data_IF_936673410832
#
_entry.id   IF_936673410832
#
_cell.length_a   1.000
_cell.length_b   1.000
_cell.length_c   1.000
_cell.angle_alpha   90.00
_cell.angle_beta   90.00
_cell.angle_gamma   90.00
#
_symmetry.space_group_name_H-M   'P 1'
#
loop_
_entity.id
_entity.type
_entity.pdbx_description
1 polymer ?
#
# COMPACT_ATOMS: atom_id res chain seq x y z
N UNK A 1 -21.70 42.07 -16.46
CA UNK A 1 -20.12 41.22 -17.28
C UNK A 1 -20.06 39.59 -17.01
N UNK A 2 -19.97 39.20 -18.60
CA UNK A 2 -20.34 38.25 -18.60
C UNK A 2 -18.29 37.54 -18.66
N UNK A 3 -18.55 36.39 -18.46
CA UNK A 3 -17.36 35.54 -18.09
C UNK A 3 -17.70 34.72 -19.21
N UNK A 4 -16.52 34.84 -20.40
CA UNK A 4 -16.49 33.30 -21.56
C UNK A 4 -15.31 32.68 -20.97
N UNK A 5 -15.45 31.71 -21.17
CA UNK A 5 -14.70 30.88 -20.78
C UNK A 5 -13.66 30.08 -21.86
N UNK A 6 -12.64 30.69 -22.13
CA UNK A 6 -11.19 30.07 -23.67
C UNK A 6 -10.43 29.88 -22.58
N UNK A 7 -10.36 28.24 -22.25
CA UNK A 7 -9.51 27.44 -21.68
C UNK A 7 -8.53 26.12 -22.63
N UNK A 8 -7.44 26.36 -22.54
CA UNK A 8 -7.17 25.28 -23.21
C UNK A 8 -6.77 24.23 -22.54
N UNK A 9 -7.89 23.83 -21.75
CA UNK A 9 -8.10 22.04 -20.84
C UNK A 9 -9.13 21.52 -21.53
N UNK A 10 -8.62 20.20 -21.34
CA UNK A 10 -9.03 19.00 -22.40
C UNK A 10 -10.59 19.29 -22.03
N UNK A 11 -11.73 18.60 -22.19
CA UNK A 11 -13.25 18.95 -21.85
C UNK A 11 -13.73 17.61 -21.33
N UNK A 12 -14.73 17.76 -20.72
CA UNK A 12 -15.24 16.46 -20.54
C UNK A 12 -15.13 14.94 -21.27
N UNK A 13 -15.86 15.38 -21.96
CA UNK A 13 -15.67 14.71 -23.64
C UNK A 13 -14.39 14.04 -24.30
N UNK A 14 -13.30 14.59 -24.07
CA UNK A 14 -12.41 14.79 -24.48
C UNK A 14 -11.62 13.70 -23.73
N UNK A 15 -11.76 13.80 -22.64
CA UNK A 15 -11.14 12.87 -21.56
C UNK A 15 -11.48 11.65 -21.33
N UNK A 16 -13.07 11.53 -21.39
CA UNK A 16 -13.71 10.49 -21.74
C UNK A 16 -13.16 9.62 -23.06
N UNK A 17 -13.44 10.43 -24.62
CA UNK A 17 -12.82 9.52 -25.33
C UNK A 17 -11.39 8.90 -25.39
N UNK A 18 -10.36 9.78 -24.65
CA UNK A 18 -9.26 9.33 -24.44
C UNK A 18 -9.14 7.97 -23.20
N UNK A 19 -9.65 7.98 -22.14
CA UNK A 19 -10.33 6.84 -21.21
C UNK A 19 -10.55 5.53 -22.44
N UNK A 20 -11.66 5.79 -23.19
CA UNK A 20 -12.06 4.82 -23.71
C UNK A 20 -10.76 4.21 -24.94
N UNK A 21 -10.36 5.00 -25.41
CA UNK A 21 -8.84 4.90 -26.34
C UNK A 21 -7.94 3.99 -25.90
N UNK A 22 -7.47 4.70 -24.84
CA UNK A 22 -6.30 3.69 -23.76
C UNK A 22 -6.76 2.70 -23.39
N UNK A 23 -8.10 2.23 -22.69
CA UNK A 23 -8.65 1.41 -22.01
C UNK A 23 -8.22 0.98 -20.79
N UNK A 24 -7.53 1.86 -19.82
CA UNK A 24 -6.84 1.13 -19.03
C UNK A 24 -7.37 0.63 -17.63
N UNK A 25 -6.63 0.20 -17.18
CA UNK A 25 -6.91 -1.06 -15.71
C UNK A 25 -7.61 -0.44 -14.87
N UNK A 26 -7.06 1.05 -14.43
CA UNK A 26 -7.30 2.16 -13.21
C UNK A 26 -7.22 3.58 -13.77
N UNK A 27 -8.13 4.57 -13.48
CA UNK A 27 -7.95 5.80 -13.62
C UNK A 27 -8.22 6.68 -12.65
N UNK A 28 -7.09 7.66 -12.26
CA UNK A 28 -7.17 8.51 -10.88
C UNK A 28 -6.60 9.64 -11.65
N UNK A 29 -8.03 10.51 -10.73
CA UNK A 29 -8.21 12.26 -10.54
C UNK A 29 -7.53 12.95 -10.04
N UNK A 30 -6.51 13.67 -10.23
CA UNK A 30 -5.59 14.61 -9.15
C UNK A 30 -6.10 15.93 -9.36
N UNK A 31 -6.31 16.72 -10.13
CA UNK A 31 -6.31 18.07 -10.59
C UNK A 31 -7.72 18.83 -11.02
N UNK A 32 -8.39 18.73 -10.44
CA UNK A 32 -9.72 19.64 -10.82
C UNK A 32 -10.73 20.43 -9.83
N UNK A 33 -11.65 20.29 -10.04
CA UNK A 33 -12.25 20.77 -8.73
C UNK A 33 -13.47 19.87 -8.29
N UNK A 34 -13.17 20.04 -6.78
CA UNK A 34 -14.03 18.35 -6.10
C UNK A 34 -15.48 18.05 -7.01
N UNK A 35 -16.19 19.00 -6.68
CA UNK A 35 -17.62 18.41 -7.44
C UNK A 35 -17.52 18.03 -9.16
N UNK A 36 -16.82 18.68 -10.09
CA UNK A 36 -16.86 18.37 -11.25
C UNK A 36 -15.92 16.79 -11.54
N UNK A 37 -14.79 16.41 -10.91
CA UNK A 37 -13.93 15.26 -10.41
C UNK A 37 -14.90 14.24 -10.04
N UNK A 38 -15.59 14.46 -9.03
CA UNK A 38 -16.55 13.65 -8.59
C UNK A 38 -18.14 13.28 -9.72
N UNK A 39 -18.37 14.27 -10.29
CA UNK A 39 -19.54 13.72 -11.47
C UNK A 39 -18.41 13.13 -12.33
N UNK A 40 -17.35 12.92 -13.16
CA UNK A 40 -16.82 12.97 -14.27
C UNK A 40 -15.92 11.29 -13.52
N UNK A 41 -16.11 11.04 -12.14
CA UNK A 41 -15.41 9.62 -11.69
C UNK A 41 -16.68 8.58 -11.79
N UNK A 42 -17.94 9.32 -11.31
CA UNK A 42 -19.10 8.62 -11.26
C UNK A 42 -19.63 8.18 -12.84
N UNK A 43 -18.95 9.25 -13.88
CA UNK A 43 -19.61 8.97 -15.31
C UNK A 43 -18.63 7.80 -16.10
N UNK A 44 -17.08 7.70 -15.56
CA UNK A 44 -16.00 7.00 -16.07
C UNK A 44 -16.34 5.32 -15.63
N UNK A 45 -16.78 5.23 -14.17
CA UNK A 45 -16.99 4.38 -13.71
C UNK A 45 -18.55 3.55 -14.22
N UNK A 46 -19.91 4.07 -14.60
CA UNK A 46 -21.02 3.71 -15.17
C UNK A 46 -20.94 3.58 -16.51
N UNK A 47 -20.04 4.35 -17.46
CA UNK A 47 -19.88 3.81 -19.10
C UNK A 47 -19.30 3.04 -19.27
N UNK A 48 -17.79 3.22 -18.38
CA UNK A 48 -16.81 2.25 -18.86
C UNK A 48 -16.52 1.39 -18.16
N UNK A 49 -16.82 1.09 -17.45
CA UNK A 49 -16.99 -0.09 -16.08
C UNK A 49 -15.71 0.06 -15.27
N UNK A 50 -14.93 1.31 -15.71
CA UNK A 50 -13.30 1.17 -14.88
C UNK A 50 -13.16 1.70 -13.48
N UNK A 51 -12.66 1.27 -12.53
CA UNK A 51 -12.45 1.97 -11.49
C UNK A 51 -11.83 3.21 -11.47
N UNK A 52 -11.89 4.09 -11.05
CA UNK A 52 -11.84 5.32 -10.95
C UNK A 52 -11.90 6.05 -9.57
N UNK A 53 -10.51 6.58 -9.07
CA UNK A 53 -10.11 6.95 -7.53
C UNK A 53 -10.03 8.98 -7.82
N UNK A 54 -10.21 9.44 -6.87
CA UNK A 54 -9.97 10.70 -6.74
C UNK A 54 -9.65 10.89 -5.41
N UNK A 55 -8.30 10.77 -5.12
CA UNK A 55 -7.78 11.05 -3.66
C UNK A 55 -7.74 12.36 -3.15
N UNK A 56 -7.68 12.61 -2.09
CA UNK A 56 -7.21 14.27 -1.59
C UNK A 56 -5.82 14.12 -1.35
N UNK A 57 -5.39 15.37 -1.02
CA UNK A 57 -3.93 15.76 -1.26
C UNK A 57 -3.51 14.88 0.24
N UNK A 58 -2.09 13.77 0.32
CA UNK A 58 -1.85 13.17 0.98
C UNK A 58 -2.62 12.07 1.29
N UNK A 59 -3.32 11.48 1.05
CA UNK A 59 -4.40 10.59 0.65
C UNK A 59 -3.47 8.94 -0.08
N UNK A 60 -3.55 7.96 0.41
CA UNK A 60 -2.61 6.50 0.08
C UNK A 60 -3.61 5.77 -1.06
N UNK A 61 -3.77 5.45 -2.50
CA UNK A 61 -4.54 4.63 -3.27
C UNK A 61 -3.43 3.84 -3.08
N UNK A 62 -4.29 2.49 -2.97
CA UNK A 62 -3.36 0.86 -3.39
C UNK A 62 -4.20 0.84 -4.30
N UNK A 63 -3.64 0.20 -5.30
CA UNK A 63 -3.71 -0.31 -6.89
C UNK A 63 -3.18 -1.78 -6.92
N UNK A 64 -4.28 -2.92 -7.01
CA UNK A 64 -3.31 -4.04 -6.81
C UNK A 64 -2.32 -4.51 -8.83
N UNK A 65 -1.26 -4.89 -8.78
CA UNK A 65 -0.48 -4.37 -10.13
C UNK A 65 -1.25 -6.05 -10.29
N UNK A 66 -1.01 -6.42 -11.55
CA UNK A 66 -0.90 -8.05 -11.79
C UNK A 66 0.76 -8.42 -12.37
N UNK A 67 1.63 -7.42 -12.13
CA UNK A 67 3.05 -7.85 -12.87
C UNK A 67 3.70 -8.47 -11.13
N UNK A 68 3.98 -9.59 -11.10
CA UNK A 68 4.84 -10.44 -10.33
C UNK A 68 6.31 -10.20 -10.83
N UNK A 69 7.05 -10.21 -9.95
CA UNK A 69 8.59 -9.92 -10.33
C UNK A 69 8.77 -10.88 -9.16
N UNK A 70 9.98 -12.14 -10.09
CA UNK A 70 10.17 -12.95 -9.41
C UNK A 70 11.56 -12.53 -9.01
N UNK A 71 11.45 -12.64 -7.71
CA UNK A 71 12.72 -12.49 -6.83
C UNK A 71 13.86 -13.47 -6.19
N UNK A 72 15.03 -13.59 -6.01
CA UNK A 72 15.73 -15.01 -5.35
C UNK A 72 15.66 -13.98 -4.15
N UNK A 73 15.82 -15.23 -2.94
CA UNK A 73 15.88 -14.65 -1.86
C UNK A 73 17.05 -16.09 -1.28
N UNK A 74 17.84 -14.73 -0.47
CA UNK A 74 19.03 -15.37 0.44
C UNK A 74 18.56 -16.43 1.32
N UNK A 75 19.65 -18.09 1.55
CA UNK A 75 19.33 -18.98 2.17
C UNK A 75 18.84 -18.16 4.08
N UNK A 76 18.94 -17.08 4.74
CA UNK A 76 19.49 -16.41 6.16
C UNK A 76 17.79 -16.03 5.73
N UNK A 77 17.97 -15.40 5.02
CA UNK A 77 16.55 -14.07 4.89
C UNK A 77 15.23 -15.46 4.55
N UNK A 78 15.49 -16.60 4.26
CA UNK A 78 14.32 -17.70 4.28
C UNK A 78 14.60 -17.90 5.46
N UNK A 79 15.43 -18.62 6.54
CA UNK A 79 15.57 -19.39 7.54
C UNK A 79 15.00 -17.97 8.62
N UNK A 80 15.32 -16.71 8.49
CA UNK A 80 14.79 -15.96 9.67
C UNK A 80 13.27 -15.67 9.03
N UNK A 81 13.08 -15.89 8.21
CA UNK A 81 11.49 -16.01 7.61
C UNK A 81 10.73 -17.19 8.45
N UNK A 82 11.18 -18.12 8.56
CA UNK A 82 10.99 -19.24 9.36
C UNK A 82 10.41 -19.12 10.65
N UNK A 83 10.96 -18.32 11.47
CA UNK A 83 11.06 -18.27 13.04
C UNK A 83 10.23 -17.39 13.11
N UNK A 84 9.22 -18.34 13.70
CA UNK A 84 8.30 -16.84 14.19
C UNK A 84 8.51 -15.97 15.17
N UNK A 85 7.94 -14.79 14.87
CA UNK A 85 7.73 -13.46 15.71
C UNK A 85 6.64 -13.32 15.95
N UNK A 86 6.81 -14.33 17.50
CA UNK A 86 4.74 -13.92 18.27
C UNK A 86 5.42 -13.12 19.06
N UNK A 87 4.48 -11.94 18.54
CA UNK A 87 4.20 -10.87 19.88
C UNK A 87 3.34 -10.73 21.06
N UNK A 88 3.67 -11.21 22.20
CA UNK A 88 3.07 -11.28 23.34
C UNK A 88 2.56 -10.55 23.83
N UNK A 89 1.49 -9.70 23.52
CA UNK A 89 1.05 -8.72 24.55
C UNK A 89 0.22 -9.58 26.03
N UNK A 90 1.15 -8.63 26.78
CA UNK A 90 0.02 -8.65 28.31
C UNK A 90 -0.89 -7.70 28.34
N UNK A 91 -1.87 -8.35 28.60
CA UNK A 91 -3.62 -7.58 28.77
C UNK A 91 -3.83 -7.03 29.85
N UNK A 92 -3.18 -5.78 30.21
CA UNK A 92 -3.36 -5.35 31.40
C UNK A 92 -4.99 -4.55 31.54
N UNK A 93 -5.67 -5.65 32.16
CA UNK A 93 -8.12 -5.25 32.17
C UNK A 93 -7.77 -4.11 32.91
N UNK A 94 -7.49 -3.25 32.29
CA UNK A 94 -8.78 -1.58 32.57
C UNK A 94 -9.31 -1.37 31.87
N UNK A 95 -10.03 -2.52 30.72
CA UNK A 95 -11.74 -2.30 30.30
C UNK A 95 -12.58 -1.84 31.60
N UNK A 96 -13.34 -0.74 30.91
CA UNK A 96 -14.47 -0.80 32.08
C UNK A 96 -15.62 -1.80 31.52
N UNK A 97 -15.46 -2.90 31.93
CA UNK A 97 -16.53 -3.82 32.24
C UNK A 97 -17.60 -3.89 33.07
N UNK A 98 -18.42 -2.84 33.10
CA UNK A 98 -19.53 -2.88 33.94
C UNK A 98 -20.48 -4.49 33.63
N UNK A 99 -19.83 -5.12 34.40
CA UNK A 99 -20.32 -6.58 34.92
C UNK A 99 -20.08 -7.12 36.32
N UNK A 100 -21.47 -6.47 37.26
CA UNK A 100 -20.90 -7.47 38.04
C UNK A 100 -20.81 -8.68 38.56
N UNK A 101 -19.60 -9.21 39.02
CA UNK A 101 -19.32 -10.69 39.65
C UNK A 101 -18.49 -10.64 40.35
N UNK A 102 -18.10 -11.57 41.66
CA UNK A 102 -17.16 -11.28 42.48
C UNK A 102 -16.59 -13.06 42.39
N UNK A 103 -14.98 -12.75 42.01
CA UNK A 103 -14.37 -13.40 42.52
C UNK A 103 -13.33 -14.82 41.35
N UNK A 104 -13.08 -14.73 40.70
CA UNK A 104 -11.73 -15.67 40.41
C UNK A 104 -10.31 -14.96 39.97
N UNK A 105 -9.37 -15.95 40.77
CA UNK A 105 -8.32 -15.24 40.44
C UNK A 105 -7.55 -15.18 38.06
N UNK A 106 -7.44 -13.62 38.74
CA UNK A 106 -7.10 -13.28 36.71
C UNK A 106 -5.69 -13.50 36.43
N UNK A 107 -5.67 -14.84 36.28
CA UNK A 107 -4.50 -15.75 35.58
C UNK A 107 -3.97 -14.55 34.30
N UNK A 108 -3.23 -13.78 34.08
CA UNK A 108 -2.98 -12.63 32.84
C UNK A 108 -2.83 -13.48 31.59
N UNK A 109 -4.25 -13.75 30.90
CA UNK A 109 -4.48 -14.40 29.47
C UNK A 109 -3.57 -13.53 28.67
N UNK A 110 -2.04 -14.66 28.07
CA UNK A 110 -1.51 -13.88 27.12
C UNK A 110 -2.25 -14.27 25.76
N UNK A 111 -2.34 -12.85 25.43
CA UNK A 111 -2.54 -13.08 24.04
C UNK A 111 -1.59 -13.87 23.19
N UNK A 112 -1.64 -13.80 22.38
CA UNK A 112 -0.12 -14.80 20.90
C UNK A 112 -0.96 -13.79 19.48
N UNK A 113 -0.38 -12.83 19.57
CA UNK A 113 -0.94 -12.47 17.70
C UNK A 113 0.47 -13.01 16.67
N UNK A 114 -0.69 -13.68 15.47
CA UNK A 114 0.78 -14.06 14.57
C UNK A 114 0.58 -13.06 13.83
N UNK A 115 1.19 -12.34 13.80
CA UNK A 115 1.52 -10.69 13.37
C UNK A 115 3.30 -11.42 12.51
N UNK A 116 3.25 -12.26 12.10
CA UNK A 116 4.73 -12.66 11.14
C UNK A 116 5.08 -11.73 10.16
N UNK A 117 5.41 -10.75 10.37
CA UNK A 117 6.62 -9.98 9.25
C UNK A 117 7.93 -9.95 9.40
N UNK A 118 8.26 -10.57 8.23
CA UNK A 118 9.62 -10.70 7.76
C UNK A 118 10.32 -9.19 7.33
N UNK A 119 11.27 -9.14 7.41
CA UNK A 119 12.35 -7.62 7.07
C UNK A 119 13.57 -8.17 6.64
N UNK A 120 13.67 -7.52 5.46
CA UNK A 120 14.73 -7.76 5.05
C UNK A 120 15.17 -6.67 3.75
N UNK A 121 16.01 -6.58 2.77
CA UNK A 121 15.99 -5.48 1.58
C UNK A 121 15.85 -6.25 0.17
N UNK A 122 15.27 -5.30 -0.65
CA UNK A 122 14.79 -5.84 -2.09
C UNK A 122 16.24 -5.28 -2.63
N UNK A 123 17.22 -5.36 -3.17
CA UNK A 123 18.19 -5.14 -3.94
C UNK A 123 17.76 -5.68 -5.78
N UNK A 124 17.75 -4.50 -6.27
CA UNK A 124 17.58 -4.61 -7.98
C UNK A 124 18.53 -3.78 -8.46
N UNK A 125 18.83 -4.44 -9.72
CA UNK A 125 20.35 -3.96 -10.32
C UNK A 125 19.62 -3.90 -11.93
N UNK A 126 20.26 -3.19 -12.82
CA UNK A 126 20.32 -3.00 -14.22
C UNK A 126 20.59 -4.13 -14.38
N UNK A 127 20.33 -5.43 -15.29
CA UNK A 127 20.60 -6.79 -16.18
C UNK A 127 20.83 -7.75 -15.27
N UNK A 128 20.51 -7.56 -13.86
CA UNK A 128 20.13 -8.84 -13.04
C UNK A 128 18.79 -8.92 -12.18
N UNK A 129 18.62 -10.51 -12.20
CA UNK A 129 17.24 -10.60 -11.55
C UNK A 129 16.97 -9.89 -9.76
N UNK A 130 16.34 -9.89 -9.71
CA UNK A 130 15.69 -8.45 -8.29
C UNK A 130 16.31 -10.10 -7.35
N UNK A 131 16.78 -9.37 -6.23
CA UNK A 131 17.37 -10.28 -5.05
C UNK A 131 17.01 -9.70 -3.57
N UNK A 132 16.00 -10.40 -2.33
CA UNK A 132 15.68 -10.42 -1.64
C UNK A 132 16.75 -10.77 0.03
N UNK A 133 17.31 -10.10 0.47
CA UNK A 133 18.12 -10.48 1.33
C UNK A 133 17.93 -9.77 2.93
N UNK A 134 18.93 -10.86 3.70
CA UNK A 134 19.03 -10.19 5.26
C UNK A 134 19.45 -9.32 5.01
N UNK A 135 19.22 -8.38 6.09
CA UNK A 135 20.04 -7.24 6.43
C UNK A 135 21.72 -6.60 6.66
N UNK A 136 22.25 -8.06 7.51
CA UNK A 136 23.49 -8.43 7.75
C UNK A 136 24.35 -8.95 6.36
N UNK A 137 23.51 -9.15 4.96
CA UNK A 137 24.28 -10.04 3.87
C UNK A 137 24.31 -8.76 2.75
N UNK A 138 23.55 -7.60 3.27
CA UNK A 138 23.32 -6.32 2.02
C UNK A 138 24.89 -5.96 1.96
N UNK A 139 26.29 -5.72 2.93
CA UNK A 139 27.05 -5.06 2.68
C UNK A 139 28.46 -6.01 1.93
N UNK A 140 27.75 -7.72 2.20
CA UNK A 140 28.33 -8.29 1.79
C UNK A 140 28.30 -8.34 0.05
N UNK A 141 27.18 -8.06 0.16
CA UNK A 141 26.60 -8.75 -1.95
C UNK A 141 26.91 -7.29 -2.27
N UNK A 142 27.17 -6.35 -1.94
CA UNK A 142 27.12 -5.12 -2.82
C UNK A 142 29.11 -4.71 -2.86
N UNK A 143 29.60 -5.30 -1.80
CA UNK A 143 30.82 -5.19 -1.96
C UNK A 143 31.49 -3.76 -1.49
N UNK A 144 30.70 -3.05 -0.99
CA UNK A 144 30.91 -1.58 -0.18
C UNK A 144 30.84 -1.42 0.86
N UNK A 145 32.00 -0.84 1.26
CA UNK A 145 31.84 -0.26 3.08
C UNK A 145 30.76 0.81 3.38
N UNK A 146 30.09 0.33 4.29
CA UNK A 146 29.45 1.14 4.80
C UNK A 146 29.54 2.93 4.66
N UNK A 147 29.26 3.70 4.12
CA UNK A 147 29.23 5.36 3.97
C UNK A 147 28.41 5.77 5.46
N UNK A 148 29.35 6.29 5.93
CA UNK A 148 29.35 7.29 7.22
C UNK A 148 28.95 8.61 7.19
N UNK A 149 27.76 8.82 7.44
CA UNK A 149 27.15 10.67 6.56
C UNK A 149 27.40 11.10 8.13
#
# INVERSE_FOLDING_TARGET
IHQLAFSPHTDSKGIMDLVKFLSPKHVMLVHGEKPKMASLKERIHSELGIPCYTPANNETVSIPSTHYVNAEASDTFIRNCLNPNFTFQKCNSVDTCNSTLIGRNLTPELQVEDERVADGNLVMENNKKAKVVHRDELLLMLDEKQHEV
#
